data_IF_639949231371
#
_entry.id   IF_639949231371
#
_cell.length_a   1.000
_cell.length_b   1.000
_cell.length_c   1.000
_cell.angle_alpha   90.00
_cell.angle_beta   90.00
_cell.angle_gamma   90.00
#
_symmetry.space_group_name_H-M   'P 1'
#
loop_
_entity.id
_entity.type
_entity.pdbx_description
1 polymer ?
#
# COMPACT_ATOMS: atom_id res chain seq x y z
N UNK A 1 9.65 -8.78 14.14
CA UNK A 1 10.52 -8.04 15.37
C UNK A 1 10.99 -9.19 16.27
N UNK A 2 11.96 -9.02 17.34
CA UNK A 2 12.21 -9.65 18.20
C UNK A 2 11.83 -9.01 19.56
N UNK A 3 12.11 -9.33 20.70
CA UNK A 3 11.99 -8.71 22.19
C UNK A 3 13.52 -7.92 22.59
N UNK A 4 14.37 -8.39 21.80
CA UNK A 4 15.35 -7.55 21.86
C UNK A 4 15.79 -6.15 20.73
N UNK A 5 14.87 -6.08 20.04
CA UNK A 5 14.24 -5.07 19.25
C UNK A 5 13.40 -3.54 19.64
N UNK A 6 12.69 -3.97 20.72
CA UNK A 6 11.66 -2.90 21.50
C UNK A 6 13.01 -1.88 21.47
N UNK A 7 12.14 -0.70 21.34
CA UNK A 7 12.78 0.84 21.23
C UNK A 7 14.05 0.78 20.62
N UNK A 8 13.92 0.19 19.26
CA UNK A 8 14.32 -0.01 17.81
C UNK A 8 13.88 1.03 16.72
N UNK A 9 13.93 1.93 15.90
CA UNK A 9 12.80 2.14 14.69
C UNK A 9 13.21 0.91 13.97
N UNK A 10 11.25 0.78 13.33
CA UNK A 10 11.00 0.32 12.77
C UNK A 10 11.79 -0.01 11.54
N UNK A 11 11.97 0.45 10.54
CA UNK A 11 13.15 0.18 9.32
C UNK A 11 14.26 -0.11 9.49
N UNK A 12 15.24 0.22 11.08
CA UNK A 12 16.47 -0.29 11.40
C UNK A 12 16.12 -1.94 11.32
N UNK A 13 15.09 -2.08 12.24
CA UNK A 13 14.90 -4.25 13.01
C UNK A 13 14.66 -4.57 11.64
N UNK A 14 14.16 -4.01 10.38
CA UNK A 14 13.56 -4.56 9.46
C UNK A 14 14.72 -4.44 8.27
N UNK A 15 15.69 -3.90 8.14
CA UNK A 15 16.82 -3.89 7.37
C UNK A 15 17.22 -4.66 8.13
N UNK A 16 17.63 -4.47 9.61
CA UNK A 16 18.39 -5.88 10.00
C UNK A 16 18.36 -7.20 9.49
N UNK A 17 16.71 -7.54 9.77
CA UNK A 17 16.12 -8.57 9.05
C UNK A 17 16.34 -9.68 8.20
N UNK A 18 16.16 -8.29 6.83
CA UNK A 18 16.04 -8.79 5.09
C UNK A 18 17.40 -8.88 4.90
N UNK A 19 18.75 -7.99 5.44
CA UNK A 19 20.11 -7.94 5.06
C UNK A 19 20.44 -9.99 5.48
N UNK A 20 19.82 -10.24 6.46
CA UNK A 20 20.23 -11.63 7.06
C UNK A 20 19.35 -12.46 6.33
N UNK A 21 18.46 -11.93 5.26
CA UNK A 21 17.93 -13.32 4.17
C UNK A 21 18.63 -13.03 2.90
N UNK A 22 19.00 -11.69 2.45
CA UNK A 22 19.57 -11.36 1.38
C UNK A 22 20.91 -10.78 1.43
N UNK A 23 21.67 -11.31 0.49
CA UNK A 23 23.12 -10.61 0.57
C UNK A 23 22.76 -10.30 -0.52
N UNK A 24 22.50 -10.10 -1.98
CA UNK A 24 22.56 -9.69 -3.29
C UNK A 24 21.29 -8.50 -3.39
N UNK A 25 20.60 -8.05 -2.36
CA UNK A 25 20.03 -7.24 -2.19
C UNK A 25 20.07 -5.82 -1.44
N UNK A 26 19.80 -4.45 -1.90
CA UNK A 26 20.25 -3.44 -1.10
C UNK A 26 19.09 -3.55 -0.15
N UNK A 27 19.64 -2.83 0.95
CA UNK A 27 18.29 -2.26 1.87
C UNK A 27 18.79 -0.59 2.21
N UNK A 28 17.78 -0.02 1.70
CA UNK A 28 18.34 1.27 2.62
C UNK A 28 16.80 1.85 3.67
N UNK A 29 17.37 2.22 4.29
CA UNK A 29 16.81 2.41 5.72
C UNK A 29 16.37 4.01 6.11
N UNK A 30 15.35 4.32 6.07
CA UNK A 30 15.37 5.98 6.36
C UNK A 30 14.07 5.87 7.62
N UNK A 31 14.40 6.33 9.06
CA UNK A 31 13.65 6.57 10.13
C UNK A 31 12.99 7.41 10.02
N UNK A 32 13.04 8.58 9.41
CA UNK A 32 12.10 9.70 9.06
C UNK A 32 10.95 9.30 8.57
N UNK A 33 10.07 9.93 8.90
CA UNK A 33 8.78 9.71 8.39
C UNK A 33 8.61 10.49 6.68
N UNK A 34 8.11 10.18 5.99
CA UNK A 34 8.00 10.71 5.12
C UNK A 34 6.97 12.03 4.82
N UNK A 35 7.74 13.65 4.43
CA UNK A 35 6.94 14.34 4.86
C UNK A 35 6.71 15.16 3.13
N UNK A 36 6.16 16.09 2.33
CA UNK A 36 5.79 17.02 1.13
C UNK A 36 7.77 17.34 0.42
N UNK A 37 7.95 17.59 1.51
CA UNK A 37 9.41 18.05 1.36
C UNK A 37 10.39 16.83 1.03
N UNK A 38 10.69 16.13 1.82
CA UNK A 38 11.68 14.54 1.42
C UNK A 38 11.01 13.15 0.42
N UNK A 39 9.48 13.21 0.04
CA UNK A 39 9.11 12.27 -0.49
C UNK A 39 9.61 12.21 -1.71
N UNK A 40 9.77 13.56 -2.56
CA UNK A 40 10.11 13.26 -3.91
C UNK A 40 11.52 12.26 -4.37
N UNK A 41 12.36 13.08 -3.57
CA UNK A 41 14.16 12.32 -3.99
C UNK A 41 14.06 10.87 -3.38
N UNK A 42 13.30 10.88 -2.20
CA UNK A 42 13.05 9.35 -1.85
C UNK A 42 12.15 8.57 -3.18
N UNK A 43 11.08 8.94 -3.49
CA UNK A 43 10.45 8.05 -4.58
C UNK A 43 10.97 7.71 -6.10
N UNK A 44 11.72 9.27 -6.33
CA UNK A 44 12.18 9.04 -7.42
C UNK A 44 13.09 8.08 -7.92
N UNK A 45 14.20 7.41 -6.87
CA UNK A 45 15.08 5.91 -6.56
C UNK A 45 14.15 4.61 -7.04
N UNK A 46 12.91 4.53 -7.24
CA UNK A 46 12.42 3.49 -7.21
C UNK A 46 11.31 3.24 -8.19
N UNK A 47 10.64 2.39 -8.63
CA UNK A 47 9.63 1.95 -10.07
C UNK A 47 8.71 1.70 -9.56
N UNK A 48 8.41 1.10 -8.06
CA UNK A 48 6.96 0.61 -7.81
C UNK A 48 7.07 1.32 -6.29
N UNK A 49 6.06 1.80 -5.53
CA UNK A 49 5.90 1.72 -4.29
C UNK A 49 4.96 0.96 -3.19
N UNK A 50 5.25 0.57 -2.38
CA UNK A 50 4.21 -0.23 -1.32
C UNK A 50 3.87 0.80 -0.11
N UNK A 51 2.93 1.07 -0.26
CA UNK A 51 1.81 1.42 1.27
C UNK A 51 1.35 0.50 2.31
N UNK A 52 2.37 0.39 3.43
CA UNK A 52 2.52 0.14 4.64
C UNK A 52 1.65 1.10 5.92
N UNK A 53 1.39 2.00 5.36
CA UNK A 53 0.82 3.46 6.21
C UNK A 53 -0.48 2.92 7.06
N UNK A 54 -0.56 3.33 8.32
CA UNK A 54 -1.82 3.68 9.05
C UNK A 54 -2.70 4.77 9.08
N UNK A 55 -2.22 5.90 8.28
CA UNK A 55 -3.09 6.71 8.28
C UNK A 55 -3.15 7.58 6.91
N UNK A 56 -4.48 7.74 6.91
CA UNK A 56 -5.01 9.15 5.76
C UNK A 56 -4.43 9.97 5.05
N UNK A 57 -3.67 10.85 6.18
CA UNK A 57 -2.53 11.96 5.24
C UNK A 57 -1.20 11.65 4.78
N UNK A 58 -0.89 10.44 5.15
CA UNK A 58 0.51 9.76 4.44
C UNK A 58 -0.37 8.86 3.26
N UNK A 59 -1.52 8.40 3.18
CA UNK A 59 -1.73 8.23 1.75
C UNK A 59 -2.17 9.04 0.48
N UNK A 60 -2.86 10.28 0.86
CA UNK A 60 -3.22 10.96 0.15
C UNK A 60 -1.72 11.80 -0.36
N UNK A 61 -0.92 11.88 0.46
CA UNK A 61 0.55 12.38 0.35
C UNK A 61 1.50 11.68 -1.04
N UNK A 62 1.06 10.57 -0.22
CA UNK A 62 1.53 9.16 -1.75
C UNK A 62 0.59 9.78 -2.99
N UNK A 63 -0.40 9.79 -3.11
CA UNK A 63 -1.44 9.76 -3.78
C UNK A 63 -1.20 10.73 -5.04
N UNK A 64 -0.59 12.10 -4.02
CA UNK A 64 -0.22 13.20 -4.83
C UNK A 64 1.13 13.03 -5.72
N UNK A 65 2.13 12.48 -5.27
CA UNK A 65 3.39 12.28 -5.04
C UNK A 65 3.45 11.26 -6.07
N UNK A 66 2.80 10.28 -6.16
CA UNK A 66 2.89 8.95 -7.04
C UNK A 66 2.20 9.49 -8.40
N UNK A 67 0.99 9.93 -8.17
CA UNK A 67 0.52 10.72 -9.68
C UNK A 67 1.21 11.95 -10.16
N UNK A 68 2.20 12.54 -9.56
CA UNK A 68 3.04 13.71 -10.11
C UNK A 68 4.20 12.73 -10.62
N UNK A 69 4.64 12.01 -10.03
CA UNK A 69 5.78 10.61 -10.60
C UNK A 69 5.42 9.93 -11.55
N UNK A 70 4.40 9.98 -11.73
CA UNK A 70 4.10 8.62 -12.43
C UNK A 70 4.25 7.69 -12.26
N UNK A 71 4.53 7.03 -10.88
CA UNK A 71 4.75 5.91 -9.95
C UNK A 71 3.55 5.10 -9.68
N UNK A 72 3.47 4.35 -9.69
CA UNK A 72 2.41 2.50 -9.57
C UNK A 72 2.84 2.73 -8.05
N UNK A 73 1.48 2.58 -7.07
CA UNK A 73 2.00 2.13 -5.73
C UNK A 73 0.82 1.26 -5.43
N UNK A 74 1.11 -0.26 -4.58
CA UNK A 74 0.52 -0.50 -4.44
C UNK A 74 -0.01 -0.61 -2.70
N UNK A 75 -1.21 -0.48 -2.53
CA UNK A 75 -1.85 -0.01 -1.31
C UNK A 75 -2.14 -1.09 -0.45
N UNK A 76 -2.15 -1.14 0.59
CA UNK A 76 -2.65 -2.44 1.82
C UNK A 76 -2.99 -1.28 3.03
N UNK A 77 -4.51 -1.67 2.89
CA UNK A 77 -5.09 -1.64 4.54
C UNK A 77 -5.77 -2.44 4.95
N UNK A 78 -5.14 -2.16 6.81
CA UNK A 78 -6.10 -3.29 7.69
C UNK A 78 -7.05 -2.63 8.65
N UNK A 79 -7.69 -3.50 9.12
CA UNK A 79 -8.73 -3.12 10.52
C UNK A 79 -8.50 -3.94 11.56
N UNK A 80 -9.27 -4.46 12.46
CA UNK A 80 -9.21 -5.32 13.55
C UNK A 80 -8.95 -7.14 12.79
N UNK A 81 -9.67 -7.26 11.76
CA UNK A 81 -10.10 -8.21 11.26
C UNK A 81 -9.58 -8.62 9.49
N UNK A 82 -10.08 -7.08 9.04
CA UNK A 82 -10.21 -6.78 7.77
C UNK A 82 -8.82 -6.52 7.27
N UNK A 83 -8.93 -6.32 5.82
CA UNK A 83 -7.92 -6.19 5.17
C UNK A 83 -8.53 -5.81 3.37
N UNK A 84 -7.77 -4.99 3.13
CA UNK A 84 -8.05 -4.87 1.57
C UNK A 84 -6.31 -4.25 0.89
N UNK A 85 -6.47 -4.74 -0.39
CA UNK A 85 -5.26 -4.64 -1.45
C UNK A 85 -5.98 -3.87 -2.76
N UNK A 86 -5.34 -2.87 -3.59
CA UNK A 86 -4.99 -2.73 -4.66
C UNK A 86 -4.22 -1.58 -5.11
N UNK A 87 -4.01 -1.53 -6.56
CA UNK A 87 -3.17 -1.02 -7.39
C UNK A 87 -3.35 0.43 -7.81
N UNK A 88 -2.82 1.61 -7.41
CA UNK A 88 -3.13 2.58 -7.69
C UNK A 88 -2.14 3.66 -8.80
N UNK A 89 -2.30 4.20 -9.64
CA UNK A 89 -1.40 4.85 -10.61
C UNK A 89 -1.12 3.97 -11.51
N UNK A 90 -1.42 2.91 -11.79
CA UNK A 90 -1.40 2.04 -12.59
C UNK A 90 -1.82 2.38 -14.23
N UNK A 91 -1.45 1.33 -15.14
CA UNK A 91 -1.84 1.04 -16.11
C UNK A 91 -3.30 2.03 -16.50
N UNK A 92 -4.76 1.98 -15.83
CA UNK A 92 -5.70 2.61 -15.91
C UNK A 92 -5.41 4.15 -15.27
N UNK A 93 -4.63 4.64 -14.56
CA UNK A 93 -4.48 5.62 -14.07
C UNK A 93 -5.16 6.15 -12.59
N UNK A 94 -6.09 4.84 -11.98
CA UNK A 94 -6.90 5.08 -11.04
C UNK A 94 -6.14 5.53 -9.65
N UNK A 95 -6.71 6.23 -9.16
CA UNK A 95 -6.13 7.16 -7.72
C UNK A 95 -6.79 6.71 -7.03
N UNK A 96 -5.85 7.34 -5.79
CA UNK A 96 -6.37 6.82 -4.40
C UNK A 96 -8.27 7.39 -3.46
N UNK A 97 -7.89 8.54 -4.26
CA UNK A 97 -8.94 9.64 -4.07
C UNK A 97 -9.98 8.90 -5.00
N UNK A 98 -10.20 8.20 -6.07
CA UNK A 98 -11.61 7.62 -6.48
C UNK A 98 -12.35 6.61 -5.73
N UNK A 99 -11.44 6.03 -4.60
CA UNK A 99 -12.37 5.26 -3.74
C UNK A 99 -12.62 6.02 -2.36
N UNK A 100 -11.80 6.84 -2.25
CA UNK A 100 -11.81 8.08 -0.90
C UNK A 100 -11.22 9.40 -1.16
N UNK A 101 -12.84 9.64 -1.72
CA UNK A 101 -13.25 11.35 -2.20
C UNK A 101 -13.03 12.64 -1.18
N UNK A 102 -13.33 12.20 0.11
CA UNK A 102 -13.49 12.85 1.23
C UNK A 102 -11.57 13.13 2.01
N UNK A 103 -11.32 13.63 1.13
CA UNK A 103 -9.80 14.21 2.26
C UNK A 103 -10.32 14.80 3.61
N UNK A 104 -10.72 16.03 3.31
CA UNK A 104 -11.05 16.49 4.46
C UNK A 104 -11.68 15.41 5.63
N UNK A 105 -12.88 14.87 5.45
CA UNK A 105 -13.00 14.24 6.54
C UNK A 105 -12.31 13.23 7.16
N UNK A 106 -11.81 12.12 6.39
CA UNK A 106 -11.04 10.60 6.58
C UNK A 106 -9.56 11.80 7.25
N UNK A 107 -8.95 12.67 6.40
CA UNK A 107 -7.75 13.22 7.53
C UNK A 107 -8.22 13.77 8.73
N UNK A 108 -9.15 14.21 9.25
CA UNK A 108 -9.81 14.51 10.25
C UNK A 108 -9.97 13.40 11.17
N UNK A 109 -10.14 12.72 10.92
CA UNK A 109 -10.69 11.35 11.88
C UNK A 109 -9.39 10.55 12.76
N UNK A 110 -9.86 10.39 14.35
CA UNK A 110 -9.13 10.09 14.73
C UNK A 110 -8.06 8.77 14.37
N UNK A 111 -6.83 8.64 14.85
CA UNK A 111 -5.91 7.27 14.85
C UNK A 111 -7.38 6.23 15.11
N UNK A 112 -7.30 5.00 14.61
CA UNK A 112 -8.04 4.36 15.00
C UNK A 112 -6.98 3.40 15.78
N UNK A 113 -7.23 3.31 17.22
CA UNK A 113 -5.96 2.86 18.50
C UNK A 113 -7.09 0.70 18.85
N UNK A 114 -7.99 0.75 17.83
CA UNK A 114 -8.37 -1.09 18.06
C UNK A 114 -6.86 -1.47 17.63
N UNK A 115 -7.06 -2.83 18.18
CA UNK A 115 -6.21 -3.81 17.96
C UNK A 115 -6.25 -5.02 16.84
N UNK A 116 -5.27 -5.07 16.19
CA UNK A 116 -5.49 -5.81 14.14
C UNK A 116 -4.73 -7.32 14.90
N UNK A 117 -5.92 -8.30 14.84
CA UNK A 117 -5.10 -9.70 14.71
C UNK A 117 -3.65 -9.66 14.06
N UNK A 118 -2.95 -10.25 14.44
CA UNK A 118 -1.52 -10.07 13.35
C UNK A 118 -1.08 -11.25 12.36
N UNK A 119 -2.25 -11.85 11.98
CA UNK A 119 -2.77 -12.56 10.72
C UNK A 119 -2.87 -11.42 9.57
N UNK A 120 -3.90 -10.82 10.07
CA UNK A 120 -4.47 -9.75 8.74
C UNK A 120 -3.20 -9.16 8.03
N UNK A 121 -2.19 -8.93 8.62
CA UNK A 121 -0.86 -7.32 8.04
C UNK A 121 -0.06 -9.27 7.18
N UNK A 122 0.21 -10.12 7.81
CA UNK A 122 0.52 -11.03 6.88
C UNK A 122 0.05 -11.36 5.57
N UNK A 123 -1.33 -11.63 5.62
CA UNK A 123 -2.35 -12.09 4.71
C UNK A 123 -2.03 -10.77 3.90
N UNK A 124 -2.42 -9.49 4.11
CA UNK A 124 -2.47 -8.03 3.03
C UNK A 124 -0.88 -8.01 2.63
N UNK A 125 -0.44 -7.98 3.37
CA UNK A 125 1.24 -7.76 3.21
C UNK A 125 2.31 -8.67 1.94
N UNK A 126 1.40 -10.27 2.36
CA UNK A 126 1.63 -10.88 1.32
C UNK A 126 0.86 -10.86 -0.38
N UNK A 127 -0.35 -10.21 -0.15
CA UNK A 127 -1.27 -10.13 -1.41
C UNK A 127 -0.54 -8.85 -1.79
N UNK A 128 0.33 -7.72 -0.76
CA UNK A 128 0.59 -6.46 -1.43
C UNK A 128 1.91 -6.94 -2.07
N UNK A 129 2.64 -8.04 -2.36
CA UNK A 129 4.06 -8.20 -2.70
C UNK A 129 3.56 -8.97 -3.35
N UNK A 130 2.68 -9.58 -4.03
CA UNK A 130 2.19 -10.43 -5.22
C UNK A 130 1.33 -9.33 -6.13
N UNK A 131 1.26 -8.63 -5.74
CA UNK A 131 1.05 -7.28 -6.88
C UNK A 131 1.73 -6.54 -7.30
N UNK A 132 3.04 -6.36 -6.24
CA UNK A 132 4.33 -5.99 -6.78
C UNK A 132 4.68 -6.81 -7.70
N UNK A 133 5.13 -7.63 -7.59
CA UNK A 133 5.80 -9.01 -8.42
C UNK A 133 5.32 -8.62 -9.93
N UNK A 134 3.57 -9.23 -10.10
CA UNK A 134 2.98 -9.15 -10.94
C UNK A 134 2.98 -7.50 -12.32
N UNK A 135 3.16 -7.00 -11.30
CA UNK A 135 3.41 -5.45 -11.93
C UNK A 135 4.73 -5.40 -12.86
N UNK A 136 5.96 -5.43 -11.80
CA UNK A 136 6.86 -5.68 -12.18
C UNK A 136 7.55 -6.58 -13.25
N UNK A 137 7.04 -7.59 -13.21
CA UNK A 137 7.48 -8.53 -13.71
C UNK A 137 6.24 -8.83 -14.80
N UNK A 138 5.80 -7.96 -15.29
CA UNK A 138 4.36 -7.85 -16.16
C UNK A 138 3.48 -9.30 -16.93
N UNK A 139 3.41 -10.11 -15.72
CA UNK A 139 2.48 -11.11 -15.42
C UNK A 139 1.41 -11.09 -14.96
N UNK A 140 -0.01 -12.18 -15.09
CA UNK A 140 -1.36 -12.27 -14.63
C UNK A 140 -2.29 -10.43 -14.88
N UNK A 141 -2.80 -10.73 -13.67
CA UNK A 141 -3.78 -9.63 -13.88
C UNK A 141 -3.39 -8.56 -12.41
N UNK A 142 -2.84 -7.52 -12.29
CA UNK A 142 -2.47 -6.55 -11.56
C UNK A 142 -4.54 -6.01 -11.08
N UNK A 143 -4.30 -5.52 -9.77
CA UNK A 143 -5.78 -5.11 -9.06
C UNK A 143 -5.54 -3.60 -9.42
N UNK A 144 -5.25 -3.30 -10.80
CA UNK A 144 -5.13 -1.76 -11.07
C UNK A 144 -6.78 -1.40 -11.16
N UNK A 145 -7.23 -0.72 -10.59
CA UNK A 145 -8.60 -0.37 -10.91
C UNK A 145 -9.69 -1.62 -10.25
N UNK A 146 -9.38 -2.31 -9.10
CA UNK A 146 -10.11 -3.59 -8.36
C UNK A 146 -9.76 -3.53 -6.97
N UNK A 147 -10.70 -3.40 -6.04
CA UNK A 147 -10.64 -3.19 -5.18
C UNK A 147 -10.50 -4.97 -4.37
N UNK A 148 -9.69 -5.49 -3.82
CA UNK A 148 -10.14 -6.94 -2.88
C UNK A 148 -9.72 -6.18 -1.75
N UNK A 149 -10.73 -7.17 -0.88
CA UNK A 149 -11.08 -6.91 0.21
C UNK A 149 -11.23 -8.68 0.90
N UNK A 150 -10.98 -8.32 2.30
CA UNK A 150 -11.27 -9.46 2.90
C UNK A 150 -11.04 -9.79 4.51
N UNK A 151 -12.10 -10.19 5.11
CA UNK A 151 -12.71 -10.14 6.02
C UNK A 151 -11.99 -11.79 6.97
N UNK A 152 -11.25 -11.74 7.78
CA UNK A 152 -10.42 -13.05 8.17
C UNK A 152 -11.59 -13.59 9.51
N UNK A 153 -12.68 -13.62 9.69
CA UNK A 153 -13.43 -14.11 10.81
C UNK A 153 -14.07 -14.93 9.95
N UNK A 154 -14.41 -14.62 8.69
CA UNK A 154 -15.52 -15.59 8.06
C UNK A 154 -14.71 -15.83 6.50
N UNK A 155 -13.66 -15.41 6.36
CA UNK A 155 -12.84 -15.96 5.23
C UNK A 155 -13.69 -15.25 3.80
N UNK A 156 -14.92 -14.35 3.83
CA UNK A 156 -15.16 -13.52 3.05
C UNK A 156 -14.23 -12.62 2.34
N UNK A 157 -14.32 -13.06 0.60
CA UNK A 157 -13.98 -12.06 0.23
C UNK A 157 -14.27 -11.29 -0.47
N UNK A 158 -14.38 -10.20 -1.18
CA UNK A 158 -15.22 -9.56 -2.23
C UNK A 158 -13.62 -9.19 -3.23
N UNK A 159 -14.14 -8.71 -5.04
CA UNK A 159 -13.38 -8.44 -5.24
C UNK A 159 -14.39 -7.00 -6.39
N UNK A 160 -14.42 -6.19 -6.20
CA UNK A 160 -14.70 -4.36 -6.37
C UNK A 160 -14.47 -3.96 -7.66
N UNK A 161 -14.67 -4.28 -8.73
CA UNK A 161 -14.10 -2.75 -10.01
C UNK A 161 -14.79 -1.75 -9.79
N UNK A 162 -13.66 -0.97 -9.82
CA UNK A 162 -14.29 0.53 -9.37
C UNK A 162 -14.02 1.58 -11.00
N UNK A 163 -13.40 0.67 -11.30
CA UNK A 163 -12.57 1.43 -13.28
C UNK A 163 -14.13 2.02 -13.43
N UNK A 164 -14.23 3.03 -14.71
CA UNK A 164 -15.22 3.58 -15.24
C UNK A 164 -15.47 2.72 -15.94
N UNK A 165 -16.92 2.52 -16.00
CA UNK A 165 -17.76 1.70 -16.95
C UNK A 165 -17.28 2.23 -18.38
N UNK A 166 -16.92 0.89 -18.94
CA UNK A 166 -16.46 1.31 -20.55
C UNK A 166 -17.27 1.68 -21.13
N UNK A 167 -17.57 2.32 -21.32
CA UNK A 167 -18.57 3.58 -22.60
C UNK A 167 -18.54 2.76 -24.05
N UNK A 168 -19.58 1.54 -23.66
CA UNK A 168 -20.51 0.67 -24.42
C UNK A 168 -21.02 1.41 -25.29
N UNK A 169 -20.30 2.40 -26.53
CA UNK A 169 -21.03 2.86 -27.71
C UNK A 169 -22.19 1.80 -28.16
N UNK A 170 -23.43 2.23 -27.66
CA UNK A 170 -24.23 1.18 -28.18
C UNK A 170 -24.23 1.81 -29.34
N UNK A 171 -24.43 0.74 -30.68
CA UNK A 171 -24.40 0.98 -32.32
C UNK A 171 -25.67 2.12 -32.83
#
# INVERSE_FOLDING_TARGET
YTERQIGMPKSAAARERLAALSSHTAFECRPEGITPENARPILDGYDLILDCCDNFPTRYLLDDLCAACRKPWVHGSIGEFYGQVTVFNGRKGRRYRDLYPDRKALCARPRITQGVLGTVPGVIGTLQASEAIKYLCGFGEPLDGRLFTIDLRTLQTQLIDYSPAKNTKRP
#
